data_IF_994253929123
#
_entry.id   IF_994253929123
#
_cell.length_a   1.000
_cell.length_b   1.000
_cell.length_c   1.000
_cell.angle_alpha   90.00
_cell.angle_beta   90.00
_cell.angle_gamma   90.00
#
_symmetry.space_group_name_H-M   'P 1'
#
loop_
_entity.id
_entity.type
_entity.pdbx_description
1 polymer ?
#
# COMPACT_ATOMS: atom_id res chain seq x y z
N UNK A 1 9.59 -8.55 12.26
CA UNK A 1 9.74 -7.83 10.75
C UNK A 1 9.41 -6.04 11.04
N UNK A 2 10.23 -5.39 10.42
CA UNK A 2 10.16 -3.65 10.56
C UNK A 2 8.83 -3.41 9.23
N UNK A 3 8.42 -2.67 9.12
CA UNK A 3 7.27 -1.78 8.58
C UNK A 3 7.25 -0.87 8.27
N UNK A 4 7.23 -0.05 7.06
CA UNK A 4 6.79 1.40 6.64
C UNK A 4 5.14 0.87 6.11
N UNK A 5 4.08 1.67 6.42
CA UNK A 5 2.49 1.85 6.01
C UNK A 5 2.32 2.78 5.25
N UNK A 6 1.58 2.95 4.30
CA UNK A 6 1.44 4.17 3.82
C UNK A 6 -0.16 4.10 3.18
N UNK A 7 -0.77 5.67 3.06
CA UNK A 7 -1.93 5.41 2.77
C UNK A 7 -2.49 4.85 4.24
N UNK A 8 -2.03 5.42 5.39
CA UNK A 8 -2.20 4.46 6.69
C UNK A 8 -3.53 4.13 7.05
N UNK A 9 -4.29 5.28 6.69
CA UNK A 9 -5.77 5.20 7.33
C UNK A 9 -5.33 5.86 9.22
N UNK A 10 -6.92 4.58 9.91
CA UNK A 10 -6.33 4.58 11.00
C UNK A 10 -5.77 3.41 11.58
N UNK A 11 -4.80 2.85 10.86
CA UNK A 11 -3.73 1.68 10.87
C UNK A 11 -4.17 0.62 10.93
N UNK A 12 -4.89 -0.29 10.24
CA UNK A 12 -5.31 -1.82 10.28
C UNK A 12 -3.74 -2.50 10.51
N UNK A 13 -3.04 -2.23 9.67
CA UNK A 13 -1.93 -3.12 9.21
C UNK A 13 -1.09 -3.32 10.99
N UNK A 14 -0.98 -2.19 11.44
CA UNK A 14 -0.25 -2.51 13.15
C UNK A 14 -1.21 -2.95 13.79
N UNK A 15 -2.92 -3.27 13.75
CA UNK A 15 -3.42 -4.12 14.77
C UNK A 15 -3.61 -5.40 14.37
N UNK A 16 -3.49 -5.92 13.04
CA UNK A 16 -3.12 -7.25 12.76
C UNK A 16 -1.67 -8.07 12.83
N UNK A 17 -0.74 -6.93 13.24
CA UNK A 17 1.03 -7.46 12.81
C UNK A 17 1.45 -7.23 14.49
N UNK A 18 0.88 -6.64 15.49
CA UNK A 18 1.22 -6.30 16.66
C UNK A 18 1.24 -7.88 17.38
N UNK A 19 0.14 -8.64 17.10
CA UNK A 19 0.72 -9.92 17.76
C UNK A 19 1.61 -10.61 17.40
N UNK A 20 2.13 -10.11 16.21
CA UNK A 20 3.15 -11.02 15.89
C UNK A 20 4.78 -10.60 16.31
N UNK A 21 4.73 -9.73 16.66
CA UNK A 21 5.94 -8.66 17.33
C UNK A 21 6.28 -7.99 16.07
N UNK A 22 5.68 -7.19 15.49
CA UNK A 22 6.01 -6.63 14.17
C UNK A 22 5.65 -5.31 14.62
N UNK A 23 7.01 -4.04 13.89
CA UNK A 23 7.04 -3.18 14.16
C UNK A 23 6.72 -2.13 13.37
N UNK A 24 6.03 -1.15 13.49
CA UNK A 24 6.09 -0.26 12.25
C UNK A 24 7.15 0.99 12.49
N UNK A 25 7.56 1.50 11.82
CA UNK A 25 8.71 2.63 11.85
C UNK A 25 8.35 3.99 11.03
N UNK A 26 7.46 3.93 10.50
CA UNK A 26 7.00 5.41 10.06
C UNK A 26 5.06 5.03 9.94
N UNK A 27 4.51 6.16 9.50
CA UNK A 27 3.37 6.15 8.98
C UNK A 27 3.39 6.68 7.49
N UNK A 28 2.21 7.32 7.10
CA UNK A 28 1.77 8.38 5.83
C UNK A 28 0.62 8.52 5.79
N UNK A 29 -0.10 9.31 6.22
CA UNK A 29 -1.23 9.67 6.00
C UNK A 29 -1.20 11.15 6.05
N UNK A 30 -2.55 11.81 5.13
CA UNK A 30 -2.23 13.12 5.25
C UNK A 30 -3.54 13.52 5.40
N UNK A 31 -4.67 12.74 5.57
CA UNK A 31 -6.01 13.15 5.95
C UNK A 31 -6.33 13.62 8.12
N UNK A 32 -6.45 14.94 8.28
CA UNK A 32 -6.60 15.15 9.76
C UNK A 32 -7.15 14.29 10.72
N UNK A 33 -8.22 13.08 10.50
CA UNK A 33 -8.93 12.66 10.90
C UNK A 33 -8.03 11.34 11.91
N UNK A 34 -7.66 10.86 10.82
CA UNK A 34 -7.05 9.61 10.77
C UNK A 34 -5.37 9.94 11.57
N UNK A 35 -4.67 10.79 11.01
CA UNK A 35 -4.02 11.35 11.33
C UNK A 35 -3.73 11.20 13.24
N UNK A 36 -4.83 12.22 13.35
CA UNK A 36 -5.32 12.11 15.00
C UNK A 36 -5.59 11.08 15.48
N UNK A 37 -5.90 9.89 15.18
CA UNK A 37 -6.22 8.33 15.48
C UNK A 37 -4.65 7.88 15.74
N UNK A 38 -3.90 7.82 14.92
CA UNK A 38 -2.44 7.75 14.71
C UNK A 38 -1.80 8.24 15.54
N UNK A 39 -1.78 9.46 15.88
CA UNK A 39 -1.31 10.28 16.82
C UNK A 39 -1.40 9.52 18.24
N UNK A 40 -2.95 9.24 18.19
CA UNK A 40 -3.21 8.65 19.40
C UNK A 40 -2.67 7.28 20.12
N UNK A 41 -2.72 6.67 19.35
CA UNK A 41 -2.64 5.35 19.77
C UNK A 41 -1.22 5.16 19.39
N UNK A 42 -0.57 5.53 18.70
CA UNK A 42 1.06 5.39 18.04
C UNK A 42 1.84 6.42 18.59
N UNK A 43 1.57 6.94 19.65
CA UNK A 43 2.25 8.95 19.48
C UNK A 43 4.25 8.69 19.30
N UNK A 44 4.74 7.64 19.32
CA UNK A 44 6.07 7.25 19.05
C UNK A 44 6.31 7.10 17.85
N UNK A 45 5.47 6.75 17.01
CA UNK A 45 5.66 6.22 15.53
C UNK A 45 5.26 7.68 14.62
N UNK A 46 6.58 7.65 14.05
CA UNK A 46 6.30 9.43 13.06
C UNK A 46 4.89 9.17 12.05
N UNK A 47 4.23 10.09 11.90
CA UNK A 47 3.14 10.08 10.43
C UNK A 47 4.20 11.14 9.24
N UNK A 48 4.78 10.63 8.59
CA UNK A 48 5.43 11.76 7.49
C UNK A 48 4.18 12.76 6.62
N UNK A 49 3.37 12.27 6.73
CA UNK A 49 2.00 12.69 5.85
C UNK A 49 2.04 12.78 4.20
N UNK A 50 2.18 13.65 3.23
CA UNK A 50 2.03 13.88 1.82
C UNK A 50 3.07 13.02 1.43
N UNK A 51 2.29 11.78 0.77
CA UNK A 51 3.59 10.62 0.63
C UNK A 51 3.97 11.21 -0.60
N UNK A 52 3.89 12.54 -1.36
CA UNK A 52 4.64 12.92 -2.63
C UNK A 52 5.30 13.85 -2.25
N UNK A 53 5.84 14.09 -0.76
CA UNK A 53 7.13 14.48 -0.18
C UNK A 53 8.40 13.71 0.50
N UNK A 54 7.66 12.80 0.74
CA UNK A 54 8.39 11.86 1.66
C UNK A 54 9.90 11.32 0.79
N UNK A 55 10.94 11.74 1.88
CA UNK A 55 12.49 10.84 1.56
C UNK A 55 12.45 10.19 2.40
N UNK A 56 12.64 8.73 1.60
CA UNK A 56 12.74 7.58 1.92
C UNK A 56 13.72 6.91 2.32
N UNK A 57 15.05 7.89 2.59
CA UNK A 57 16.38 7.92 2.14
C UNK A 57 16.73 7.07 4.02
N UNK A 58 15.77 7.74 5.16
CA UNK A 58 16.37 7.35 6.04
C UNK A 58 15.70 5.94 6.68
N UNK A 59 15.08 5.50 5.50
CA UNK A 59 14.01 4.15 5.91
C UNK A 59 14.65 3.11 4.93
N UNK A 60 15.84 3.16 3.70
CA UNK A 60 16.48 2.49 3.01
C UNK A 60 17.10 1.35 4.30
N UNK A 61 16.82 -0.04 3.90
CA UNK A 61 17.73 -0.96 4.60
C UNK A 61 16.72 -1.54 5.94
N UNK A 62 15.97 -0.35 6.66
CA UNK A 62 15.29 -0.50 7.51
C UNK A 62 14.13 -1.26 8.03
N UNK A 63 13.34 -0.93 6.56
CA UNK A 63 11.90 -1.88 6.29
C UNK A 63 12.19 -3.28 5.44
N UNK A 64 11.34 -3.84 6.28
CA UNK A 64 11.39 -5.07 5.79
C UNK A 64 10.19 -5.34 4.93
N UNK A 65 9.07 -4.78 5.48
CA UNK A 65 7.90 -4.78 4.08
C UNK A 65 7.47 -3.35 4.04
N UNK A 66 6.71 -2.95 3.09
CA UNK A 66 5.67 -1.70 2.88
C UNK A 66 4.21 -2.32 2.87
N UNK A 67 3.73 -1.48 3.48
CA UNK A 67 2.07 -1.70 3.24
C UNK A 67 1.56 -0.81 3.12
N UNK A 68 0.48 -0.93 2.56
CA UNK A 68 -0.86 0.38 2.16
C UNK A 68 -1.47 -0.06 0.93
N UNK A 69 -2.65 1.12 0.42
CA UNK A 69 -3.40 0.90 -0.02
C UNK A 69 -3.92 2.46 -0.98
N UNK A 70 -3.43 2.62 -2.09
CA UNK A 70 -3.09 3.66 -2.74
C UNK A 70 -4.93 4.14 -3.41
N UNK A 71 -5.55 5.31 -2.73
CA UNK A 71 -6.75 6.20 -2.88
C UNK A 71 -7.12 5.26 -4.77
N UNK A 72 -8.48 4.61 -4.92
CA UNK A 72 -9.58 4.40 -5.27
C UNK A 72 -9.70 5.19 -6.49
N UNK A 73 -9.72 6.88 -5.69
CA UNK A 73 -10.86 7.59 -6.39
C UNK A 73 -10.94 8.32 -7.51
N UNK A 74 -9.97 7.59 -8.80
CA UNK A 74 -9.59 8.00 -10.30
C UNK A 74 -9.77 7.12 -11.08
N UNK A 75 -10.94 6.28 -10.61
CA UNK A 75 -11.06 4.99 -11.55
C UNK A 75 -12.51 5.48 -11.54
N UNK A 76 -12.98 6.81 -11.51
CA UNK A 76 -14.34 7.28 -12.11
C UNK A 76 -14.21 8.17 -13.32
N UNK A 77 -15.09 6.96 -14.32
CA UNK A 77 -15.12 7.65 -15.60
C UNK A 77 -15.89 9.13 -15.27
N UNK A 78 -15.99 10.11 -15.30
CA UNK A 78 -15.99 11.72 -15.47
C UNK A 78 -14.80 12.51 -15.42
N UNK A 79 -14.39 12.83 -16.65
CA UNK A 79 -13.72 14.12 -16.33
C UNK A 79 -12.37 14.29 -16.80
N UNK A 80 -12.09 14.99 -18.01
CA UNK A 80 -10.92 15.50 -18.39
C UNK A 80 -9.47 14.67 -17.38
N UNK A 81 -8.77 14.24 -19.56
CA UNK A 81 -7.52 13.91 -19.63
C UNK A 81 -6.43 14.82 -18.97
N UNK A 82 -6.46 14.74 -17.33
CA UNK A 82 -5.44 15.91 -16.54
C UNK A 82 -4.55 14.74 -16.57
N UNK A 83 -3.62 14.96 -16.85
CA UNK A 83 -2.45 14.01 -17.55
C UNK A 83 -1.44 13.51 -15.94
N UNK A 84 -1.74 12.27 -15.44
CA UNK A 84 -0.45 11.55 -14.77
C UNK A 84 -0.61 11.77 -13.53
N UNK A 85 -1.30 12.96 -13.05
CA UNK A 85 -1.96 13.66 -11.63
C UNK A 85 -2.89 13.39 -10.90
N UNK A 86 -3.65 12.50 -11.54
CA UNK A 86 -4.83 11.52 -10.96
C UNK A 86 -4.66 11.36 -9.83
N UNK A 87 -5.13 10.21 -9.57
CA UNK A 87 -4.85 8.61 -8.40
C UNK A 87 -4.39 7.74 -8.73
N UNK A 88 -4.12 7.87 -10.08
CA UNK A 88 -3.15 6.84 -10.67
C UNK A 88 -1.87 7.38 -10.38
N UNK A 89 -1.44 8.92 -10.03
CA UNK A 89 -0.76 9.41 -9.42
C UNK A 89 -0.32 8.74 -8.19
N UNK A 90 -1.25 8.61 -7.23
CA UNK A 90 -0.43 7.94 -6.09
C UNK A 90 -0.99 6.44 -5.74
N UNK A 91 -0.71 5.57 -7.04
CA UNK A 91 -0.36 4.24 -7.05
C UNK A 91 1.05 4.57 -7.53
N UNK A 92 1.32 5.67 -8.32
CA UNK A 92 2.98 5.86 -8.76
C UNK A 92 3.80 6.42 -7.20
N UNK A 93 3.24 6.44 -6.67
CA UNK A 93 3.92 6.99 -4.90
C UNK A 93 4.57 5.67 -4.24
N UNK A 94 3.11 4.71 -4.42
CA UNK A 94 3.56 3.74 -3.61
C UNK A 94 4.42 2.86 -4.41
N UNK A 95 4.51 2.69 -5.79
CA UNK A 95 5.62 1.88 -6.40
C UNK A 95 7.06 2.82 -6.11
N UNK A 96 7.09 4.23 -5.99
CA UNK A 96 7.91 4.80 -5.99
C UNK A 96 8.76 4.37 -4.71
N UNK A 97 8.04 4.41 -3.53
CA UNK A 97 7.69 4.25 -2.33
C UNK A 97 8.78 2.56 -1.58
N UNK A 98 8.12 1.75 -2.58
CA UNK A 98 8.92 -0.05 -2.93
C UNK A 98 10.08 0.24 -3.61
N UNK A 99 10.20 1.12 -4.54
CA UNK A 99 11.26 1.20 -5.19
C UNK A 99 12.47 2.18 -4.90
N UNK A 100 12.12 2.67 -3.99
CA UNK A 100 13.32 3.31 -2.98
C UNK A 100 13.92 2.34 -1.28
N UNK A 101 12.61 2.30 -1.11
CA UNK A 101 13.13 1.46 -0.14
C UNK A 101 13.27 0.25 -0.35
N UNK A 102 13.10 -0.53 -1.05
CA UNK A 102 13.88 -2.54 -1.39
C UNK A 102 13.32 -3.11 -0.38
N UNK A 103 11.99 -3.15 -0.15
CA UNK A 103 11.79 -3.48 1.30
C UNK A 103 12.10 -5.32 0.49
N UNK A 104 11.90 -6.29 1.42
CA UNK A 104 12.02 -7.88 1.01
C UNK A 104 10.46 -8.30 1.01
N UNK A 105 9.47 -7.54 1.47
CA UNK A 105 8.30 -7.74 0.50
C UNK A 105 7.35 -6.46 1.15
N UNK A 106 5.94 -6.41 -0.07
CA UNK A 106 5.30 -5.62 -0.04
C UNK A 106 4.07 -6.09 0.11
N UNK A 107 2.99 -5.19 0.26
CA UNK A 107 1.47 -5.30 0.23
C UNK A 107 0.38 -4.37 0.03
N UNK A 108 0.14 -4.76 -1.21
CA UNK A 108 -0.86 -3.48 -1.35
C UNK A 108 -2.42 -4.27 -1.44
N UNK A 109 -3.32 -3.28 -0.94
CA UNK A 109 -4.70 -3.32 -0.39
C UNK A 109 -5.39 -2.69 -1.60
N UNK A 110 -6.35 -3.23 -2.44
CA UNK A 110 -7.04 -2.29 -3.18
C UNK A 110 -8.89 -2.95 -3.48
N UNK A 111 -9.66 -2.66 -3.93
CA UNK A 111 -11.10 -2.86 -4.03
C UNK A 111 -10.95 -4.10 -5.35
N UNK A 112 -11.91 -4.29 -5.68
CA UNK A 112 -11.59 -5.65 -6.97
C UNK A 112 -11.59 -4.58 -8.23
N UNK A 113 -12.42 -3.53 -7.94
CA UNK A 113 -12.95 -2.74 -9.04
C UNK A 113 -11.25 -2.32 -9.65
N UNK A 114 -10.16 -2.36 -9.03
CA UNK A 114 -8.82 -1.79 -9.39
C UNK A 114 -8.60 -2.84 -10.44
N UNK A 115 -9.14 -4.22 -10.86
CA UNK A 115 -9.03 -5.35 -12.28
C UNK A 115 -9.38 -4.53 -12.99
N UNK A 116 -10.47 -4.37 -13.44
CA UNK A 116 -11.51 -3.54 -14.27
C UNK A 116 -11.30 -2.03 -14.60
N UNK A 117 -10.47 -1.38 -13.33
CA UNK A 117 -10.27 0.37 -14.27
C UNK A 117 -9.76 0.49 -14.79
N UNK A 118 -9.83 1.26 -16.01
CA UNK A 118 -9.07 1.60 -17.00
C UNK A 118 -8.69 0.72 -18.11
N UNK A 119 -9.66 -0.51 -18.26
CA UNK A 119 -9.77 -1.57 -18.42
C UNK A 119 -8.32 -2.89 -17.92
N UNK A 120 -8.11 -1.95 -17.05
CA UNK A 120 -7.18 -3.23 -16.17
C UNK A 120 -5.27 -2.26 -16.30
N UNK A 121 -5.19 -1.50 -17.15
CA UNK A 121 -4.01 -0.69 -17.29
C UNK A 121 -3.43 -0.22 -16.13
N UNK A 122 -3.86 -0.03 -14.76
CA UNK A 122 -3.72 0.42 -14.13
C UNK A 122 -2.98 -0.70 -13.16
N UNK A 123 -3.86 -1.98 -13.22
CA UNK A 123 -3.05 -2.92 -12.33
C UNK A 123 -1.86 -3.46 -13.19
N UNK A 124 -2.40 -3.81 -14.31
CA UNK A 124 -1.26 -4.66 -15.00
C UNK A 124 0.00 -3.38 -14.96
N UNK A 125 -0.18 -2.28 -14.90
CA UNK A 125 1.14 -1.40 -14.82
C UNK A 125 2.23 -1.60 -13.22
N UNK A 126 0.88 -1.48 -12.07
CA UNK A 126 1.42 -1.94 -11.28
C UNK A 126 2.02 -3.00 -11.02
N UNK A 127 1.46 -4.45 -11.35
CA UNK A 127 2.51 -5.45 -11.94
C UNK A 127 3.84 -5.66 -12.37
N UNK A 128 3.43 -4.77 -13.59
CA UNK A 128 4.86 -5.11 -14.77
C UNK A 128 5.97 -3.62 -14.13
N UNK A 129 6.14 -3.01 -12.96
CA UNK A 129 6.70 -2.05 -12.38
C UNK A 129 7.08 -2.86 -11.17
N UNK A 130 6.39 -3.96 -10.60
CA UNK A 130 6.90 -4.58 -9.28
C UNK A 130 7.77 -5.91 -9.61
N UNK A 131 7.46 -6.53 -10.63
CA UNK A 131 8.36 -7.65 -11.19
C UNK A 131 9.54 -7.03 -11.89
N UNK A 132 9.50 -5.64 -12.19
CA UNK A 132 10.72 -5.01 -13.08
C UNK A 132 11.61 -4.93 -11.96
N UNK A 133 11.70 -4.28 -10.62
CA UNK A 133 11.99 -4.48 -9.84
C UNK A 133 12.64 -6.01 -8.69
N UNK A 134 12.05 -6.53 -9.33
CA UNK A 134 12.62 -8.05 -9.21
C UNK A 134 11.75 -9.14 -8.21
N UNK A 135 10.34 -8.63 -8.09
CA UNK A 135 9.45 -9.05 -7.05
C UNK A 135 8.73 -10.10 -7.46
N UNK A 136 8.81 -11.09 -6.92
CA UNK A 136 7.51 -12.77 -7.42
C UNK A 136 6.62 -12.04 -6.70
N UNK A 137 5.05 -12.14 -7.24
CA UNK A 137 3.86 -11.73 -7.42
C UNK A 137 2.87 -12.38 -6.81
N UNK A 138 1.65 -12.51 -5.71
CA UNK A 138 0.96 -13.06 -5.45
C UNK A 138 -0.59 -12.54 -5.47
N UNK A 139 -1.46 -12.60 -5.60
CA UNK A 139 -2.86 -11.71 -5.49
C UNK A 139 -3.93 -12.32 -5.28
N UNK A 140 -4.84 -12.58 -4.04
CA UNK A 140 -6.11 -12.85 -3.77
C UNK A 140 -6.88 -11.97 -3.92
N UNK A 141 -8.73 -12.40 -3.95
CA UNK A 141 -9.43 -10.96 -3.59
C UNK A 141 -9.74 -11.90 -1.84
N UNK A 142 -9.93 -11.46 -1.35
CA UNK A 142 -10.63 -11.60 -0.04
C UNK A 142 -11.66 -10.80 0.61
N UNK A 143 -12.72 -11.51 1.20
CA UNK A 143 -13.84 -11.05 1.86
C UNK A 143 -13.87 -11.14 3.24
N UNK A 144 -13.90 -9.85 4.03
CA UNK A 144 -13.93 -10.05 5.36
C UNK A 144 -14.82 -10.60 6.20
N UNK A 145 -16.23 -11.34 5.97
CA UNK A 145 -17.09 -12.25 6.31
C UNK A 145 -16.59 -13.43 6.53
N UNK A 146 -15.66 -13.83 5.92
CA UNK A 146 -14.93 -15.04 5.71
C UNK A 146 -13.77 -15.24 7.11
N UNK A 147 -13.60 -13.95 7.75
CA UNK A 147 -13.16 -13.45 8.50
C UNK A 147 -13.14 -12.91 10.11
N UNK A 148 -14.33 -13.83 10.39
CA UNK A 148 -15.13 -13.57 11.73
C UNK A 148 -15.74 -12.21 11.79
N UNK A 149 -15.71 -11.37 10.82
CA UNK A 149 -16.45 -10.27 10.55
C UNK A 149 -18.08 -9.96 9.65
N UNK A 150 -19.07 -9.52 10.19
CA UNK A 150 -20.23 -9.47 9.75
C UNK A 150 -20.61 -8.42 8.39
N UNK A 151 -19.35 -8.11 7.57
CA UNK A 151 -19.63 -7.10 6.93
C UNK A 151 -18.84 -8.05 5.44
N UNK A 152 -19.91 -8.23 4.32
CA UNK A 152 -19.47 -8.39 3.20
C UNK A 152 -18.34 -7.01 2.58
N UNK A 153 -17.33 -7.16 2.49
CA UNK A 153 -15.86 -6.30 2.21
C UNK A 153 -14.50 -6.93 1.34
N UNK A 154 -14.89 -7.25 -0.12
CA UNK A 154 -14.50 -7.98 -0.64
C UNK A 154 -13.21 -6.88 -0.98
N UNK A 155 -11.66 -7.52 -0.89
CA UNK A 155 -10.38 -6.88 -1.02
C UNK A 155 -9.72 -7.25 -2.29
N UNK A 156 -8.50 -6.65 -2.61
CA UNK A 156 -7.58 -7.75 -3.41
C UNK A 156 -6.30 -7.07 -2.38
N UNK A 157 -5.88 -8.25 -2.06
CA UNK A 157 -4.27 -7.83 -1.49
C UNK A 157 -3.25 -8.51 -2.63
N UNK A 158 -2.04 -7.93 -3.07
CA UNK A 158 -1.51 -8.02 -3.81
C UNK A 158 0.01 -7.99 -3.18
N UNK A 159 0.58 -9.22 -2.71
CA UNK A 159 1.70 -9.56 -2.25
C UNK A 159 2.55 -9.73 -3.30
N UNK A 160 4.37 -8.93 -2.55
CA UNK A 160 5.42 -8.98 -3.19
C UNK A 160 6.63 -9.67 -2.65
N UNK A 161 7.53 -10.66 -3.05
CA UNK A 161 8.53 -11.02 -2.60
C UNK A 161 9.78 -10.59 -3.08
N UNK A 162 11.02 -10.83 -2.61
CA UNK A 162 12.52 -10.72 -3.31
C UNK A 162 12.58 -11.98 -3.29
N UNK A 163 12.24 -12.85 -1.86
CA UNK A 163 12.73 -14.07 -2.02
C UNK A 163 12.09 -15.11 -3.33
N UNK A 164 10.96 -14.83 -3.64
CA UNK A 164 10.42 -15.96 -4.35
C UNK A 164 11.12 -15.29 -5.74
N UNK A 165 11.74 -16.11 -6.46
CA UNK A 165 12.86 -15.62 -8.14
C UNK A 165 11.44 -16.29 -8.64
N UNK A 166 11.12 -15.45 -9.66
CA UNK A 166 9.69 -15.14 -10.71
C UNK A 166 9.77 -16.58 -10.94
N UNK A 167 9.01 -17.31 -11.15
CA UNK A 167 9.06 -18.79 -12.05
C UNK A 167 8.56 -18.46 -13.21
N UNK A 168 9.91 -18.27 -14.21
CA UNK A 168 9.84 -18.13 -15.44
C UNK A 168 8.66 -19.25 -16.36
#
# INVERSE_FOLDING_TARGET
>A
MKYVSIFSGIEAATVAWHPLGWEPLAFSEIDPFPSTVLQHHYPDIPNLGDITKIDWSPYVGAADIVVGGSPCQSFSVAGKREGLAGASGLMFEYIRAVRELRPRWFVWENVPGAFTSERGEAYRQLLSEMDALGYGLAWRVLDAQFFGVAQRRERVFLVGSRDILPRL
#
